data_IF_354679765468
#
_entry.id   IF_354679765468
#
_cell.length_a   1.000
_cell.length_b   1.000
_cell.length_c   1.000
_cell.angle_alpha   90.00
_cell.angle_beta   90.00
_cell.angle_gamma   90.00
#
_symmetry.space_group_name_H-M   'P 1'
#
loop_
_entity.id
_entity.type
_entity.pdbx_description
1 polymer ?
#
# COMPACT_ATOMS: atom_id res chain seq x y z
N UNK A 1 -30.57 5.02 -5.24
CA UNK A 1 -30.17 3.58 -5.54
C UNK A 1 -29.47 3.01 -7.13
N UNK A 2 -28.19 2.48 -6.48
CA UNK A 2 -27.41 2.23 -7.73
C UNK A 2 -27.46 0.63 -8.17
N UNK A 3 -28.32 0.26 -9.09
CA UNK A 3 -28.52 -1.07 -9.38
C UNK A 3 -27.16 -2.17 -9.56
N UNK A 4 -26.83 -2.95 -8.21
CA UNK A 4 -25.58 -3.52 -8.58
C UNK A 4 -24.97 -4.73 -9.24
N UNK A 5 -26.20 -5.14 -9.63
CA UNK A 5 -26.36 -6.36 -10.90
C UNK A 5 -26.08 -6.40 -12.46
N UNK A 6 -25.59 -5.20 -12.38
CA UNK A 6 -24.92 -4.89 -13.96
C UNK A 6 -23.69 -5.55 -14.21
N UNK A 7 -23.31 -7.15 -14.43
CA UNK A 7 -22.45 -7.75 -14.97
C UNK A 7 -21.55 -6.94 -15.98
N UNK A 8 -20.22 -6.63 -16.03
CA UNK A 8 -19.27 -5.78 -16.86
C UNK A 8 -18.61 -6.83 -17.65
N UNK A 9 -18.47 -7.49 -18.68
CA UNK A 9 -17.93 -8.29 -19.86
C UNK A 9 -16.47 -7.41 -19.86
N UNK A 10 -15.49 -7.51 -19.57
CA UNK A 10 -14.07 -7.35 -19.96
C UNK A 10 -13.41 -8.27 -20.62
N UNK A 11 -12.47 -7.73 -21.32
CA UNK A 11 -11.36 -8.60 -21.89
C UNK A 11 -11.10 -9.93 -21.58
N UNK A 12 -11.21 -11.19 -22.27
CA UNK A 12 -11.07 -12.38 -21.62
C UNK A 12 -11.95 -13.37 -21.21
N UNK A 13 -13.10 -12.81 -20.65
CA UNK A 13 -14.27 -13.33 -20.73
C UNK A 13 -14.54 -13.97 -18.99
N UNK A 14 -14.04 -12.84 -18.52
CA UNK A 14 -13.94 -13.18 -17.06
C UNK A 14 -15.49 -11.88 -16.87
N UNK A 15 -15.67 -12.36 -16.15
CA UNK A 15 -17.62 -11.72 -15.18
C UNK A 15 -16.71 -11.36 -14.20
N UNK A 16 -16.43 -9.70 -13.91
CA UNK A 16 -16.62 -9.52 -12.26
C UNK A 16 -17.72 -9.10 -12.07
N UNK A 17 -18.37 -9.08 -10.49
CA UNK A 17 -19.66 -8.20 -9.99
C UNK A 17 -18.65 -7.18 -9.51
N UNK A 18 -19.41 -6.08 -9.70
CA UNK A 18 -18.84 -4.65 -8.71
C UNK A 18 -19.12 -4.48 -7.66
N UNK A 19 -18.17 -5.01 -6.56
CA UNK A 19 -18.27 -4.55 -5.05
C UNK A 19 -18.83 -4.03 -4.63
N UNK A 20 -19.58 -4.15 -3.39
CA UNK A 20 -19.95 -3.31 -2.87
C UNK A 20 -18.62 -2.21 -2.23
N UNK A 21 -19.21 -0.75 -2.54
CA UNK A 21 -18.60 -0.01 -1.81
C UNK A 21 -18.56 0.88 -1.28
N UNK A 22 -18.37 1.81 -0.37
CA UNK A 22 -18.33 2.68 0.70
C UNK A 22 -18.01 3.84 0.56
N UNK A 23 -18.38 5.17 0.72
CA UNK A 23 -17.71 6.80 0.35
C UNK A 23 -18.12 7.32 2.14
N UNK A 24 -17.00 7.48 2.44
CA UNK A 24 -16.88 8.82 3.86
C UNK A 24 -17.10 9.92 2.78
N UNK A 25 -17.13 11.10 3.51
CA UNK A 25 -17.42 12.43 2.57
C UNK A 25 -17.32 13.56 3.88
N UNK A 26 -15.70 14.14 3.56
CA UNK A 26 -15.32 15.26 4.99
C UNK A 26 -15.24 16.63 3.92
N UNK A 27 -15.50 17.41 4.41
CA UNK A 27 -15.56 18.68 3.88
C UNK A 27 -15.57 19.46 4.80
N UNK A 28 -13.83 19.89 4.96
CA UNK A 28 -13.32 21.08 5.77
C UNK A 28 -12.60 21.41 5.16
N UNK A 29 -12.48 22.95 5.18
CA UNK A 29 -11.09 24.05 4.54
C UNK A 29 -9.57 23.32 5.01
N UNK A 30 -9.72 23.74 6.41
CA UNK A 30 -8.48 23.13 6.82
C UNK A 30 -7.73 22.12 6.53
N UNK A 31 -8.66 20.39 6.61
CA UNK A 31 -8.06 19.39 6.14
C UNK A 31 -7.66 19.32 4.77
N UNK A 32 -8.53 20.00 3.59
CA UNK A 32 -8.22 20.28 2.45
C UNK A 32 -6.54 21.02 2.74
N UNK A 33 -6.84 22.02 2.91
CA UNK A 33 -5.07 22.79 3.70
C UNK A 33 -3.99 22.03 3.57
N UNK A 34 -4.55 21.55 4.80
CA UNK A 34 -3.37 20.69 5.26
C UNK A 34 -2.70 19.02 4.31
N UNK A 35 -4.04 18.80 3.78
CA UNK A 35 -3.53 17.41 3.01
C UNK A 35 -2.65 18.29 1.51
N UNK A 36 -3.04 19.62 1.13
CA UNK A 36 -1.95 19.93 0.05
C UNK A 36 -0.71 20.48 0.59
N UNK A 37 -0.59 21.12 1.42
CA UNK A 37 0.33 21.74 1.72
C UNK A 37 1.52 21.11 2.62
N UNK A 38 1.08 19.63 3.46
CA UNK A 38 1.92 19.19 4.45
C UNK A 38 2.21 17.65 3.65
N UNK A 39 1.18 16.94 3.12
CA UNK A 39 1.12 15.97 2.49
C UNK A 39 1.45 15.44 1.12
N UNK A 40 1.60 16.90 0.01
CA UNK A 40 1.04 16.46 -1.35
C UNK A 40 -0.01 15.79 -1.68
N UNK A 41 -1.36 16.18 -0.76
CA UNK A 41 -2.45 14.97 -1.65
C UNK A 41 -3.36 16.19 -2.12
N UNK A 42 -3.24 16.29 -3.52
CA UNK A 42 -4.30 17.13 -4.66
C UNK A 42 -5.18 16.53 -4.78
N UNK A 43 -6.21 17.19 -5.09
CA UNK A 43 -7.26 16.50 -6.28
C UNK A 43 -6.72 15.88 -7.57
N UNK A 44 -7.84 14.71 -8.00
CA UNK A 44 -7.20 13.78 -8.60
C UNK A 44 -5.52 13.23 -8.96
N UNK A 45 -5.44 13.05 -7.79
CA UNK A 45 -3.51 12.73 -7.19
C UNK A 45 -3.07 11.55 -7.63
N UNK A 46 -4.20 10.49 -8.31
CA UNK A 46 -4.12 8.82 -8.57
C UNK A 46 -2.99 8.52 -9.26
N UNK A 47 -2.25 9.87 -10.13
CA UNK A 47 -1.29 9.90 -11.33
C UNK A 47 -0.08 10.77 -10.92
N UNK A 48 -0.67 11.82 -9.96
CA UNK A 48 -0.01 12.83 -9.68
C UNK A 48 1.17 13.28 -8.13
N UNK A 49 0.16 12.21 -7.31
CA UNK A 49 0.90 12.35 -6.08
C UNK A 49 2.30 12.57 -5.82
N UNK A 50 3.16 13.26 -4.91
CA UNK A 50 4.31 12.71 -4.64
C UNK A 50 4.89 12.60 -3.02
N UNK A 51 5.73 12.07 -3.13
CA UNK A 51 6.30 11.79 -1.66
C UNK A 51 5.72 13.04 -0.27
N UNK A 52 5.61 13.06 0.51
CA UNK A 52 4.64 14.09 1.84
C UNK A 52 6.01 14.71 2.03
N UNK A 53 6.43 16.03 2.54
CA UNK A 53 7.64 16.84 3.65
C UNK A 53 7.24 16.02 4.93
N UNK A 54 8.02 15.33 5.03
CA UNK A 54 8.25 14.52 6.48
C UNK A 54 9.48 14.24 7.17
N UNK A 55 9.71 14.94 7.67
CA UNK A 55 11.05 14.36 8.93
C UNK A 55 11.18 13.84 9.89
N UNK A 56 10.09 13.39 10.14
CA UNK A 56 9.89 12.46 11.42
C UNK A 56 9.28 11.40 10.92
N UNK A 57 10.32 9.85 11.73
CA UNK A 57 10.65 8.96 10.99
C UNK A 57 9.02 7.81 11.63
N UNK A 58 8.30 8.21 12.55
CA UNK A 58 6.99 7.35 12.97
C UNK A 58 5.97 8.27 11.97
N UNK A 59 6.03 9.36 11.81
CA UNK A 59 4.81 10.17 11.13
C UNK A 59 5.25 9.79 9.65
N UNK A 60 6.25 9.07 8.94
CA UNK A 60 6.77 8.33 7.66
C UNK A 60 6.11 6.88 7.81
N UNK A 61 6.57 6.37 9.01
CA UNK A 61 5.65 5.32 9.52
C UNK A 61 4.48 4.96 9.30
N UNK A 62 3.76 5.99 9.56
CA UNK A 62 2.29 5.98 9.91
C UNK A 62 1.54 6.66 8.55
N UNK A 63 2.18 7.26 8.17
CA UNK A 63 1.71 7.34 6.28
C UNK A 63 1.80 5.80 5.47
N UNK A 64 3.28 5.66 5.40
CA UNK A 64 3.76 4.27 4.65
C UNK A 64 2.38 3.22 5.38
N UNK A 65 1.78 3.09 6.03
CA UNK A 65 0.67 2.46 6.75
C UNK A 65 -0.49 2.75 5.86
N UNK A 66 -0.85 4.08 6.12
CA UNK A 66 -2.06 4.49 5.32
C UNK A 66 -1.95 4.51 4.11
N UNK A 67 -0.87 4.20 3.03
CA UNK A 67 -0.79 3.51 2.11
C UNK A 67 -0.82 2.48 1.75
N UNK A 68 -0.08 1.35 2.43
CA UNK A 68 -0.48 -0.03 2.52
C UNK A 68 -2.13 -0.46 2.53
N UNK A 69 -2.97 0.70 3.65
CA UNK A 69 -4.39 0.07 4.09
C UNK A 69 -4.80 1.12 3.07
N UNK A 70 -4.40 2.15 2.34
CA UNK A 70 -6.02 2.56 1.30
C UNK A 70 -5.21 1.78 0.10
N UNK A 71 -4.05 1.66 -1.02
CA UNK A 71 -3.83 1.09 -1.90
C UNK A 71 -2.72 0.02 -2.49
N UNK A 72 -2.40 -0.48 -0.90
CA UNK A 72 -2.00 -1.78 -0.73
C UNK A 72 -2.52 -2.67 -0.32
N UNK A 73 -1.60 -3.77 0.20
CA UNK A 73 -1.96 -5.21 0.70
C UNK A 73 -0.94 -5.97 1.63
N UNK A 74 -0.96 -6.74 2.10
CA UNK A 74 -0.28 -7.69 3.34
C UNK A 74 -0.51 -8.80 2.80
N UNK A 75 -0.02 -9.73 2.28
CA UNK A 75 -0.43 -10.74 2.13
C UNK A 75 0.82 -11.76 2.66
N UNK A 76 -0.19 -13.13 2.85
CA UNK A 76 0.57 -14.24 3.35
C UNK A 76 0.95 -15.37 2.36
N UNK A 77 2.46 -15.63 2.75
CA UNK A 77 2.44 -17.03 1.42
C UNK A 77 2.61 -18.21 2.13
N UNK A 78 1.93 -19.26 2.12
CA UNK A 78 1.94 -20.46 2.76
C UNK A 78 2.67 -21.61 2.48
N UNK A 79 3.37 -22.59 2.85
CA UNK A 79 4.04 -23.78 2.24
C UNK A 79 3.69 -24.91 3.54
N UNK A 80 2.75 -25.85 2.85
CA UNK A 80 2.53 -26.89 3.58
C UNK A 80 1.33 -26.72 5.04
N UNK A 81 0.57 -25.47 4.60
CA UNK A 81 -0.99 -24.78 5.46
C UNK A 81 0.17 -23.72 6.50
N UNK A 82 2.10 -23.72 6.25
CA UNK A 82 2.43 -23.28 7.68
C UNK A 82 2.84 -21.98 6.54
N UNK A 83 2.82 -20.68 7.21
CA UNK A 83 3.33 -19.38 7.01
C UNK A 83 4.75 -19.20 6.76
N UNK A 84 5.08 -18.61 5.35
CA UNK A 84 6.62 -18.72 5.52
C UNK A 84 6.92 -17.26 5.04
N UNK A 85 6.21 -16.27 4.64
CA UNK A 85 6.90 -15.40 4.02
C UNK A 85 5.62 -14.39 4.44
N UNK A 86 5.96 -13.43 4.66
CA UNK A 86 5.04 -12.08 4.71
C UNK A 86 5.60 -11.10 3.29
N UNK A 87 4.33 -10.91 2.18
CA UNK A 87 4.27 -9.61 1.13
C UNK A 87 3.72 -8.07 1.63
N UNK A 88 4.57 -7.37 1.48
CA UNK A 88 3.53 -5.55 1.44
C UNK A 88 3.69 -5.64 0.19
N UNK A 89 2.63 -5.05 -0.30
CA UNK A 89 2.06 -4.64 -1.67
C UNK A 89 2.24 -3.04 -1.95
N UNK A 90 2.48 -2.39 -2.45
CA UNK A 90 1.92 -1.14 -2.64
C UNK A 90 1.50 -0.87 -4.57
N UNK A 91 0.83 0.58 -4.28
CA UNK A 91 0.37 1.03 -5.88
C UNK A 91 0.56 2.30 -5.36
N UNK A 92 1.13 2.59 -6.81
CA UNK A 92 1.15 4.25 -6.90
C UNK A 92 1.86 4.78 -8.10
N UNK A 93 1.90 6.22 -7.90
CA UNK A 93 3.11 7.18 -8.49
C UNK A 93 4.78 6.70 -8.18
N UNK A 94 5.41 6.79 -9.07
CA UNK A 94 6.54 6.02 -9.50
C UNK A 94 8.01 6.87 -8.06
N UNK A 95 7.14 7.88 -7.83
CA UNK A 95 7.49 8.89 -6.90
C UNK A 95 7.73 8.34 -5.36
N UNK A 96 6.07 8.67 -5.72
CA UNK A 96 5.88 8.04 -3.95
C UNK A 96 6.60 6.18 -3.83
N UNK A 97 6.56 5.50 -4.58
CA UNK A 97 7.03 4.11 -4.11
C UNK A 97 8.68 4.21 -4.64
N UNK A 98 9.19 4.60 -4.92
CA UNK A 98 10.29 5.37 -5.06
C UNK A 98 10.90 5.94 -3.15
N UNK A 99 10.10 6.55 -3.09
CA UNK A 99 10.17 7.40 -1.66
C UNK A 99 9.87 6.16 -0.36
N UNK A 100 8.83 5.45 -0.67
CA UNK A 100 8.72 4.31 0.55
C UNK A 100 9.51 3.21 -0.02
N UNK A 101 10.71 2.73 -0.85
CA UNK A 101 11.44 1.89 -1.45
C UNK A 101 12.78 2.60 -0.51
N UNK A 102 13.13 3.61 -0.42
CA UNK A 102 14.01 4.22 0.19
C UNK A 102 14.04 4.18 1.85
N UNK A 103 12.70 4.10 1.94
CA UNK A 103 12.63 4.44 3.80
C UNK A 103 12.71 2.88 4.26
N UNK A 104 12.31 2.07 3.08
CA UNK A 104 12.67 0.52 3.30
C UNK A 104 13.74 -0.24 3.67
N UNK A 105 14.81 0.65 2.58
CA UNK A 105 16.13 0.15 2.21
C UNK A 105 16.79 0.98 3.69
N UNK A 106 16.69 2.22 4.12
CA UNK A 106 16.92 2.54 5.56
C UNK A 106 16.71 1.06 6.88
N UNK A 107 15.41 0.99 6.52
CA UNK A 107 15.34 0.15 7.80
C UNK A 107 15.26 -0.93 7.62
N UNK A 108 15.32 -1.75 6.74
CA UNK A 108 15.60 -2.88 6.42
C UNK A 108 16.34 -3.22 5.37
N UNK A 109 18.09 -3.21 4.88
CA UNK A 109 18.70 -2.95 3.83
C UNK A 109 18.28 -4.26 2.68
N UNK A 110 18.49 -3.98 1.66
CA UNK A 110 18.40 -4.69 0.90
C UNK A 110 19.18 -5.81 0.04
N UNK A 111 20.27 -6.52 1.25
CA UNK A 111 21.20 -7.61 0.39
C UNK A 111 21.12 -8.14 -0.34
N UNK A 112 19.91 -8.51 -1.47
CA UNK A 112 20.15 -9.34 -2.39
C UNK A 112 20.00 -8.78 -3.53
N UNK A 113 20.90 -9.39 -4.60
CA UNK A 113 21.45 -8.88 -6.18
C UNK A 113 20.43 -8.92 -6.61
N UNK A 114 18.99 -9.63 -6.56
CA UNK A 114 17.71 -8.98 -7.08
C UNK A 114 17.21 -8.13 -5.86
N UNK A 115 17.30 -6.86 -6.35
CA UNK A 115 16.48 -5.77 -5.42
C UNK A 115 15.20 -5.52 -5.85
N UNK A 116 14.25 -5.55 -5.11
CA UNK A 116 12.25 -4.92 -6.07
C UNK A 116 12.82 -3.70 -5.88
N UNK A 117 12.12 -3.68 -7.12
CA UNK A 117 11.71 -2.15 -8.00
C UNK A 117 10.58 -1.58 -8.19
N UNK A 118 9.92 -0.28 -7.89
CA UNK A 118 8.47 0.05 -8.36
C UNK A 118 8.71 -0.62 -10.00
N UNK A 119 7.82 -0.98 -10.28
CA UNK A 119 7.25 -1.77 -12.21
C UNK A 119 6.25 -1.04 -12.47
N UNK A 120 6.14 -0.47 -13.64
CA UNK A 120 4.81 -0.13 -13.92
C UNK A 120 3.48 -1.42 -14.44
N UNK A 121 2.61 -1.31 -13.95
CA UNK A 121 1.64 -2.27 -14.32
C UNK A 121 1.19 -2.31 -15.49
N UNK A 122 1.01 -3.85 -16.36
CA UNK A 122 0.34 -3.85 -17.72
C UNK A 122 -0.50 -2.86 -17.89
N UNK A 123 -0.49 -2.57 -18.97
CA UNK A 123 -1.88 -1.63 -19.05
C UNK A 123 -2.72 0.02 -18.35
N UNK A 124 -1.11 0.21 -17.50
CA UNK A 124 -1.86 1.34 -16.43
C UNK A 124 -0.67 2.16 -15.72
N UNK A 125 -0.93 3.56 -16.31
CA UNK A 125 -0.05 4.19 -15.61
C UNK A 125 0.46 4.22 -14.22
N UNK A 126 -0.25 3.29 -13.34
CA UNK A 126 0.28 3.19 -11.78
C UNK A 126 1.42 2.53 -11.80
N UNK A 127 1.96 2.68 -11.22
CA UNK A 127 2.72 1.44 -10.39
C UNK A 127 3.18 0.61 -9.77
N UNK A 128 3.16 -0.39 -9.11
CA UNK A 128 3.15 -1.40 -8.17
C UNK A 128 5.46 -1.44 -7.58
N UNK A 129 5.50 -1.89 -6.07
CA UNK A 129 5.86 -2.00 -5.67
C UNK A 129 5.83 -3.34 -4.51
N UNK A 130 6.56 -4.37 -4.29
CA UNK A 130 6.50 -5.13 -3.22
C UNK A 130 7.82 -5.23 -2.94
N UNK A 131 7.59 -6.13 -1.70
CA UNK A 131 8.58 -6.81 -1.34
C UNK A 131 7.75 -8.15 0.14
N UNK A 132 8.82 -9.44 -0.18
CA UNK A 132 8.58 -10.41 0.55
C UNK A 132 9.86 -11.19 0.82
N UNK A 133 9.85 -11.79 1.48
CA UNK A 133 9.99 -13.39 2.45
C UNK A 133 10.80 -12.69 3.18
N UNK A 134 12.19 -12.65 3.87
CA UNK A 134 12.75 -12.19 5.11
C UNK A 134 12.46 -10.97 5.54
N UNK A 135 12.94 -10.23 4.32
CA UNK A 135 12.82 -8.63 3.42
C UNK A 135 11.52 -8.51 4.38
N UNK A 136 10.23 -8.64 3.71
CA UNK A 136 9.34 -8.42 4.22
C UNK A 136 8.75 -8.49 5.55
N UNK A 137 8.75 -9.65 5.95
CA UNK A 137 8.78 -9.99 7.46
C UNK A 137 9.49 -8.67 8.59
N UNK A 138 10.50 -8.62 8.30
CA UNK A 138 11.35 -7.29 8.91
C UNK A 138 10.46 -6.18 8.69
N UNK A 139 10.50 -5.76 7.61
CA UNK A 139 9.25 -4.48 7.41
C UNK A 139 7.81 -4.29 8.06
N UNK A 140 7.49 -5.84 8.33
CA UNK A 140 6.10 -5.88 8.59
C UNK A 140 6.27 -5.70 10.43
N UNK A 141 7.19 -6.23 11.11
CA UNK A 141 7.20 -6.23 12.81
C UNK A 141 7.41 -4.84 12.71
N UNK A 142 8.49 -4.42 11.81
CA UNK A 142 8.24 -2.58 12.13
C UNK A 142 7.00 -2.03 12.11
N UNK A 143 6.40 -1.93 11.06
CA UNK A 143 5.23 -1.41 10.53
C UNK A 143 3.85 -2.26 11.62
N UNK A 144 3.85 -2.99 12.36
CA UNK A 144 2.86 -3.68 12.85
C UNK A 144 2.67 -3.56 14.35
N UNK A 145 4.22 -2.65 14.54
CA UNK A 145 4.42 -1.91 16.07
C UNK A 145 4.20 -0.80 15.95
N UNK A 146 3.95 0.07 15.21
CA UNK A 146 3.27 1.40 15.16
C UNK A 146 2.24 1.47 15.80
N UNK A 147 2.06 2.52 17.11
CA UNK A 147 0.55 2.78 17.51
C UNK A 147 -0.63 3.58 16.54
N UNK A 148 -0.91 3.26 15.88
CA UNK A 148 -1.97 4.05 14.76
C UNK A 148 -3.20 2.96 14.59
N UNK A 149 -4.31 3.62 13.92
CA UNK A 149 -5.32 2.90 13.45
C UNK A 149 -4.95 1.72 12.29
N UNK A 150 -5.07 0.48 12.16
CA UNK A 150 -4.85 -0.10 11.41
C UNK A 150 -5.58 -1.07 10.54
N UNK A 151 -5.97 -1.54 9.61
CA UNK A 151 -7.16 -2.22 8.51
C UNK A 151 -6.69 -4.10 9.30
N UNK A 152 -7.76 -3.99 10.09
CA UNK A 152 -7.31 -5.29 10.78
C UNK A 152 -7.59 -6.60 9.78
N UNK A 153 -7.82 -6.51 8.74
CA UNK A 153 -7.45 -7.33 7.68
C UNK A 153 -6.31 -7.82 6.86
N UNK A 154 -5.33 -6.49 7.13
CA UNK A 154 -4.40 -6.14 6.32
C UNK A 154 -3.13 -6.53 7.67
N UNK A 155 -3.46 -6.38 9.01
CA UNK A 155 -1.94 -5.81 9.92
C UNK A 155 -2.41 -7.56 10.97
N UNK A 156 -3.87 -8.00 11.52
CA UNK A 156 -3.79 -8.80 12.24
C UNK A 156 -3.66 -10.42 11.53
N UNK A 157 -2.22 -10.35 11.48
CA UNK A 157 -1.64 -11.43 10.94
C UNK A 157 -1.41 -12.68 11.87
N UNK A 158 -1.34 -13.98 11.26
CA UNK A 158 -0.16 -14.87 12.16
C UNK A 158 0.92 -14.71 11.88
N UNK A 159 1.80 -14.65 12.94
CA UNK A 159 3.63 -14.77 12.47
C UNK A 159 4.32 -15.69 11.19
N UNK A 160 4.86 -15.71 10.93
CA UNK A 160 5.46 -16.71 10.28
C UNK A 160 6.42 -17.76 11.12
N UNK A 161 6.13 -19.28 11.06
CA UNK A 161 6.47 -20.17 11.18
C UNK A 161 8.18 -19.91 10.73
N UNK A 162 9.56 -20.14 11.61
CA UNK A 162 10.56 -20.10 11.03
C UNK A 162 10.91 -21.43 11.26
#
# INVERSE_FOLDING_TARGET
MHNSNQKHQYPFGKTYTNGKAFRLRINSKQICDDLIGRFNITPNKSLTLKPPELDNEQLIKAFIIGLIDGDGGVNLFKVKGKVNSIEIDLTGTIEVLNWVKNWFDIWVSNNHYKCAKPKQSMNSKAYRYHVAGKRGIELWKILSQVNVPKLKRKWHKPLPYF
#
